data_IF_614255442740
#
_entry.id   IF_614255442740
#
_cell.length_a   1.000
_cell.length_b   1.000
_cell.length_c   1.000
_cell.angle_alpha   90.00
_cell.angle_beta   90.00
_cell.angle_gamma   90.00
#
_symmetry.space_group_name_H-M   'P 1'
#
loop_
_entity.id
_entity.type
_entity.pdbx_description
1 polymer ?
#
# COMPACT_ATOMS: atom_id res chain seq x y z
N UNK A 1 -41.31 72.46 32.29
CA UNK A 1 -40.39 71.35 31.71
C UNK A 1 -41.55 70.29 31.11
N UNK A 2 -40.76 69.93 29.71
CA UNK A 2 -41.89 68.94 28.91
C UNK A 2 -40.60 68.02 28.72
N UNK A 3 -40.88 66.46 29.45
CA UNK A 3 -39.93 65.36 28.91
C UNK A 3 -40.30 64.86 27.52
N UNK A 4 -39.45 64.40 27.15
CA UNK A 4 -38.99 63.96 25.49
C UNK A 4 -39.15 62.51 25.60
N UNK A 5 -40.48 61.54 25.33
CA UNK A 5 -40.58 60.29 25.38
C UNK A 5 -39.94 59.71 24.14
N UNK A 6 -38.83 59.10 24.28
CA UNK A 6 -38.50 58.86 23.03
C UNK A 6 -38.95 57.13 22.58
N UNK A 7 -39.43 57.14 21.49
CA UNK A 7 -40.01 55.74 21.04
C UNK A 7 -39.10 55.24 20.60
N UNK A 8 -38.52 53.77 21.19
CA UNK A 8 -37.52 52.88 20.32
C UNK A 8 -38.35 52.18 19.81
N UNK A 9 -38.45 52.05 18.66
CA UNK A 9 -39.00 50.75 17.44
C UNK A 9 -38.29 48.83 17.65
N UNK A 10 -38.77 48.51 17.63
CA UNK A 10 -38.22 47.14 17.70
C UNK A 10 -37.59 46.51 16.78
N UNK A 11 -36.29 46.35 16.44
CA UNK A 11 -35.53 45.46 15.58
C UNK A 11 -35.97 44.43 15.28
N UNK A 12 -36.47 44.21 14.00
CA UNK A 12 -37.51 43.22 13.44
C UNK A 12 -35.57 42.24 13.52
N UNK A 13 -35.70 41.00 13.81
CA UNK A 13 -34.79 39.95 14.28
C UNK A 13 -35.01 39.00 12.77
N UNK A 14 -34.33 39.74 11.73
CA UNK A 14 -34.24 38.70 10.51
C UNK A 14 -33.95 37.09 11.22
N UNK A 15 -34.78 36.22 10.97
CA UNK A 15 -34.09 34.46 11.19
C UNK A 15 -33.87 34.37 9.80
N UNK A 16 -32.73 34.70 9.14
CA UNK A 16 -32.01 33.75 8.54
C UNK A 16 -31.92 32.28 8.85
N UNK A 17 -33.28 31.57 7.93
CA UNK A 17 -33.22 30.20 8.25
C UNK A 17 -32.24 29.66 6.83
N UNK A 18 -30.93 29.54 7.12
CA UNK A 18 -29.95 28.29 6.35
C UNK A 18 -30.60 27.30 6.12
N UNK A 19 -30.66 26.84 5.92
CA UNK A 19 -31.11 25.17 5.49
C UNK A 19 -29.85 24.73 4.88
N UNK A 20 -29.10 24.00 6.12
CA UNK A 20 -27.88 23.10 5.87
C UNK A 20 -28.38 22.01 4.67
N UNK A 21 -27.61 21.64 3.74
CA UNK A 21 -27.97 20.73 3.28
C UNK A 21 -27.71 19.64 4.08
N UNK A 22 -28.96 18.89 3.86
CA UNK A 22 -28.50 17.68 4.43
C UNK A 22 -27.69 16.79 3.65
N UNK A 23 -26.66 16.25 4.19
CA UNK A 23 -26.28 15.27 3.28
C UNK A 23 -26.55 14.12 3.95
N UNK A 24 -26.66 13.45 2.39
CA UNK A 24 -27.42 12.40 2.21
C UNK A 24 -26.52 11.29 2.20
N UNK A 25 -26.47 10.55 3.67
CA UNK A 25 -25.78 9.31 3.90
C UNK A 25 -25.30 8.58 2.54
N UNK A 26 -23.93 8.76 2.48
CA UNK A 26 -23.41 8.43 1.51
C UNK A 26 -23.32 6.53 1.60
N UNK A 27 -24.12 5.57 1.28
CA UNK A 27 -23.92 4.63 1.38
C UNK A 27 -22.73 3.95 0.60
N UNK A 28 -22.20 3.33 1.60
CA UNK A 28 -20.69 2.61 0.91
C UNK A 28 -21.18 1.15 0.51
N UNK A 29 -20.42 0.69 -0.54
CA UNK A 29 -20.73 -0.90 -1.17
C UNK A 29 -20.24 -1.79 -1.21
N UNK A 30 -19.21 -1.47 0.21
CA UNK A 30 -18.15 -2.21 0.42
C UNK A 30 -18.42 -3.57 0.98
N UNK A 31 -17.83 -4.26 0.42
CA UNK A 31 -17.46 -5.29 1.75
C UNK A 31 -16.41 -6.14 2.08
N UNK A 32 -16.42 -6.83 3.33
CA UNK A 32 -14.68 -7.19 4.02
C UNK A 32 -14.49 -8.63 3.35
N UNK A 33 -12.97 -8.42 2.54
CA UNK A 33 -12.75 -9.67 2.08
C UNK A 33 -12.65 -10.71 2.46
N UNK A 34 -12.50 -12.00 2.76
CA UNK A 34 -12.37 -13.07 3.16
C UNK A 34 -10.82 -13.14 3.73
N UNK A 35 -9.74 -13.19 3.01
CA UNK A 35 -8.36 -13.00 3.36
C UNK A 35 -7.80 -12.01 2.52
N UNK A 36 -6.62 -11.30 3.13
CA UNK A 36 -5.65 -10.20 2.72
C UNK A 36 -4.91 -11.38 1.52
N UNK A 37 -4.59 -12.62 1.71
CA UNK A 37 -3.34 -13.72 1.14
C UNK A 37 -4.44 -14.75 0.18
N UNK A 38 -4.25 -14.91 -0.97
CA UNK A 38 -4.37 -16.31 -2.19
C UNK A 38 -4.03 -17.37 -1.12
N UNK A 39 -4.38 -18.43 -0.95
CA UNK A 39 -3.49 -19.90 -0.83
C UNK A 39 -2.76 -20.12 -0.98
N UNK A 40 -1.72 -19.95 -2.32
CA UNK A 40 -0.38 -19.56 -2.72
C UNK A 40 0.57 -19.07 -1.27
N UNK A 41 -0.30 -17.41 -1.51
CA UNK A 41 0.50 -16.43 -0.95
C UNK A 41 0.28 -16.55 0.75
N UNK A 42 -0.35 -17.34 0.79
CA UNK A 42 -0.80 -17.65 2.65
C UNK A 42 0.24 -18.51 2.93
N UNK A 43 0.66 -19.61 2.25
CA UNK A 43 0.87 -21.35 2.11
C UNK A 43 2.54 -20.83 2.57
N UNK A 44 2.93 -19.29 1.42
CA UNK A 44 4.51 -18.98 1.27
C UNK A 44 4.80 -18.22 2.43
N UNK A 45 3.94 -17.01 3.07
CA UNK A 45 3.69 -16.29 3.81
C UNK A 45 3.92 -17.09 5.59
N UNK A 46 3.83 -18.64 5.78
CA UNK A 46 4.11 -19.47 7.08
C UNK A 46 5.38 -19.80 6.94
N UNK A 47 6.30 -19.83 5.32
CA UNK A 47 7.19 -20.37 5.79
C UNK A 47 8.19 -19.20 5.41
N UNK A 48 8.09 -17.79 5.15
CA UNK A 48 8.39 -16.78 5.21
C UNK A 48 8.55 -16.03 6.85
N UNK A 49 7.41 -16.33 7.83
CA UNK A 49 7.76 -16.32 9.11
C UNK A 49 8.11 -16.90 10.36
N UNK A 50 8.38 -18.24 9.34
CA UNK A 50 9.61 -19.33 10.16
C UNK A 50 11.25 -18.80 9.52
N UNK A 51 11.31 -18.27 8.50
CA UNK A 51 12.55 -17.72 8.08
C UNK A 51 12.83 -16.68 8.59
N UNK A 52 12.37 -15.63 8.65
CA UNK A 52 12.52 -14.64 9.63
C UNK A 52 12.52 -14.34 10.63
N UNK A 53 11.33 -15.22 11.73
CA UNK A 53 11.17 -15.36 12.98
C UNK A 53 11.05 -13.56 13.70
N UNK A 54 12.22 -13.28 14.49
CA UNK A 54 12.27 -12.00 14.98
C UNK A 54 13.46 -11.24 14.85
N UNK A 55 13.44 -11.64 13.57
CA UNK A 55 14.41 -10.30 13.17
C UNK A 55 14.12 -9.20 12.03
N UNK A 56 13.61 -9.55 11.17
CA UNK A 56 12.05 -8.89 10.36
C UNK A 56 10.83 -8.63 10.79
N UNK A 57 10.58 -7.68 10.55
CA UNK A 57 8.91 -7.35 10.09
C UNK A 57 8.46 -7.98 8.77
N UNK A 58 7.16 -8.64 8.32
CA UNK A 58 6.39 -8.33 7.13
C UNK A 58 5.19 -7.69 6.72
N UNK A 59 5.24 -6.92 5.69
CA UNK A 59 4.14 -6.12 5.71
C UNK A 59 4.01 -6.82 4.42
N UNK A 60 2.60 -6.81 4.38
CA UNK A 60 1.57 -7.85 3.36
C UNK A 60 0.62 -7.13 2.13
N UNK A 61 0.79 -7.56 1.18
CA UNK A 61 0.38 -6.55 -0.09
C UNK A 61 0.15 -5.02 0.66
N UNK A 62 1.17 -4.48 0.29
CA UNK A 62 1.48 -3.04 0.68
C UNK A 62 1.77 -2.50 -0.99
N UNK A 63 1.32 -1.44 -0.93
CA UNK A 63 1.41 -0.92 -2.40
C UNK A 63 2.88 -0.25 -2.89
N UNK A 64 3.12 -0.16 -3.86
CA UNK A 64 4.45 0.41 -4.11
C UNK A 64 4.70 1.95 -4.26
N UNK A 65 3.39 2.78 -4.04
CA UNK A 65 3.60 4.21 -3.51
C UNK A 65 3.82 4.25 -2.22
N UNK A 66 3.68 3.31 -0.99
CA UNK A 66 3.79 2.66 0.50
C UNK A 66 5.40 2.68 0.43
N UNK A 67 5.80 1.83 -0.34
CA UNK A 67 7.22 1.43 -0.41
C UNK A 67 8.29 1.80 -1.26
N UNK A 68 8.09 2.92 -2.27
CA UNK A 68 8.18 3.88 -3.40
C UNK A 68 8.41 5.34 -3.14
N UNK A 69 9.07 5.96 -3.22
CA UNK A 69 9.04 7.72 -3.33
C UNK A 69 9.46 8.04 -4.85
N UNK A 70 7.97 8.39 -5.26
CA UNK A 70 7.46 9.24 -6.78
C UNK A 70 8.09 10.95 -6.58
N UNK A 71 9.00 11.40 -7.23
CA UNK A 71 9.24 12.38 -7.40
C UNK A 71 7.51 13.31 -7.47
N UNK A 72 7.36 14.36 -6.73
CA UNK A 72 6.03 15.54 -6.93
C UNK A 72 5.89 15.98 -8.04
N UNK A 73 6.61 16.08 -9.36
CA UNK A 73 6.32 16.47 -9.97
C UNK A 73 5.60 15.14 -11.06
N UNK A 74 6.12 13.95 -11.03
CA UNK A 74 5.73 13.16 -11.36
C UNK A 74 4.44 11.95 -10.93
N UNK A 75 3.95 12.79 -10.02
CA UNK A 75 2.95 11.82 -9.08
C UNK A 75 1.35 11.78 -9.53
N UNK A 76 1.13 12.19 -10.68
CA UNK A 76 0.29 12.82 -11.23
C UNK A 76 0.14 12.32 -12.56
N UNK A 77 1.63 12.06 -13.08
CA UNK A 77 2.06 11.54 -14.04
C UNK A 77 1.99 10.09 -14.18
N UNK A 78 1.76 9.30 -15.83
CA UNK A 78 2.10 8.10 -15.69
C UNK A 78 3.16 6.86 -14.68
N UNK A 79 4.62 7.36 -14.31
CA UNK A 79 5.06 6.99 -13.50
C UNK A 79 4.62 6.99 -11.64
N UNK A 80 4.01 8.05 -11.11
CA UNK A 80 3.02 7.82 -10.05
C UNK A 80 1.93 7.17 -10.19
N UNK A 81 1.26 6.99 -11.24
CA UNK A 81 -0.37 6.21 -11.53
C UNK A 81 -0.09 5.19 -11.42
N UNK A 82 1.13 4.57 -11.78
CA UNK A 82 1.69 3.27 -12.09
C UNK A 82 2.17 2.58 -11.02
N UNK A 83 3.05 3.72 -10.42
CA UNK A 83 2.66 3.00 -8.35
C UNK A 83 2.05 2.64 -7.24
N UNK A 84 0.89 4.14 -7.70
CA UNK A 84 -0.27 4.31 -6.58
C UNK A 84 -1.61 2.57 -7.06
N UNK A 85 -1.33 2.30 -8.33
CA UNK A 85 -2.32 0.95 -8.34
C UNK A 85 -2.11 -0.20 -8.33
N UNK A 86 -0.02 -0.42 -7.81
CA UNK A 86 0.24 -1.79 -8.15
C UNK A 86 1.06 -1.60 -6.56
N UNK A 87 0.50 -3.04 -6.30
CA UNK A 87 0.92 -3.65 -5.09
C UNK A 87 2.50 -5.40 -4.96
N UNK A 88 3.14 -4.91 -4.24
CA UNK A 88 3.93 -6.31 -4.63
C UNK A 88 3.35 -7.08 -3.40
N UNK A 89 4.10 -8.23 -3.22
CA UNK A 89 3.49 -9.40 -2.20
C UNK A 89 4.01 -9.47 -1.04
N UNK A 90 4.99 -9.12 -0.53
CA UNK A 90 5.15 -9.07 1.14
C UNK A 90 6.90 -8.01 0.70
N UNK A 91 7.05 -7.05 1.79
CA UNK A 91 8.11 -6.32 2.07
C UNK A 91 8.49 -7.06 3.86
N UNK A 92 9.53 -7.31 3.87
CA UNK A 92 10.87 -7.29 4.73
C UNK A 92 10.90 -5.83 5.06
N UNK A 93 10.97 -5.70 6.47
CA UNK A 93 11.56 -4.44 6.91
C UNK A 93 12.44 -4.74 8.50
N UNK A 94 13.35 -3.62 8.96
CA UNK A 94 13.92 -4.09 9.95
C UNK A 94 12.67 -3.50 11.58
N UNK A 95 12.73 -4.63 12.15
CA UNK A 95 11.81 -4.19 13.11
C UNK A 95 11.53 -2.78 14.09
N UNK A 96 12.75 -2.71 14.20
CA UNK A 96 13.33 -1.43 15.33
C UNK A 96 13.24 -0.14 14.63
N UNK A 97 13.47 0.08 13.16
CA UNK A 97 13.57 1.38 12.35
C UNK A 97 12.69 1.22 11.21
N UNK A 98 11.99 0.46 10.90
CA UNK A 98 10.84 0.34 10.03
C UNK A 98 11.61 0.18 8.31
N UNK A 99 13.07 0.35 8.27
CA UNK A 99 13.82 0.39 7.04
C UNK A 99 13.07 -0.83 6.09
N UNK A 100 12.91 -0.43 5.12
CA UNK A 100 12.39 -1.17 4.16
C UNK A 100 14.11 -2.20 3.73
N UNK A 101 14.07 -3.42 3.96
CA UNK A 101 15.06 -4.56 3.37
C UNK A 101 15.13 -5.20 2.11
N UNK A 102 13.93 -5.59 1.87
CA UNK A 102 13.96 -6.74 0.22
C UNK A 102 12.08 -6.58 0.96
N UNK A 103 11.41 -6.59 -0.78
CA UNK A 103 10.40 -7.27 -1.61
C UNK A 103 10.44 -8.66 -2.16
N UNK A 104 9.63 -9.39 -1.75
CA UNK A 104 9.09 -10.54 -2.13
C UNK A 104 8.17 -10.28 -3.19
N UNK A 105 7.79 -11.46 -4.39
CA UNK A 105 7.49 -11.50 -5.11
C UNK A 105 7.11 -12.89 -5.64
N UNK A 106 5.95 -13.67 -5.11
CA UNK A 106 5.66 -15.10 -5.48
C UNK A 106 5.14 -14.97 -6.88
N UNK A 107 5.81 -15.53 -7.63
CA UNK A 107 5.48 -16.10 -9.49
C UNK A 107 4.76 -17.26 -9.41
N UNK A 108 3.05 -17.03 -9.77
CA UNK A 108 2.67 -18.36 -10.37
C UNK A 108 3.25 -17.90 -11.64
N UNK A 109 3.66 -18.90 -12.32
CA UNK A 109 4.02 -19.62 -13.62
C UNK A 109 3.00 -19.83 -14.76
N UNK A 110 1.95 -19.87 -14.46
CA UNK A 110 0.61 -20.50 -14.92
C UNK A 110 0.24 -19.65 -16.51
N UNK A 111 0.62 -18.37 -16.29
CA UNK A 111 -0.01 -17.48 -17.38
C UNK A 111 1.02 -16.29 -17.80
N UNK A 112 1.79 -16.52 -19.35
CA UNK A 112 2.66 -15.46 -19.86
C UNK A 112 2.21 -14.78 -20.50
N UNK A 113 0.39 -13.91 -20.35
CA UNK A 113 0.41 -12.50 -20.91
C UNK A 113 1.30 -11.68 -21.45
N UNK A 114 1.23 -10.89 -21.84
CA UNK A 114 2.20 -9.86 -22.22
C UNK A 114 1.56 -8.68 -21.42
N UNK A 115 0.66 -8.87 -21.03
CA UNK A 115 0.30 -7.38 -19.92
C UNK A 115 0.81 -8.04 -18.76
N UNK A 116 1.19 -9.11 -18.40
CA UNK A 116 1.63 -9.20 -16.87
C UNK A 116 3.21 -9.50 -17.05
N UNK A 117 4.05 -9.76 -17.92
CA UNK A 117 5.38 -9.07 -18.25
C UNK A 117 5.75 -7.90 -18.36
N UNK A 118 4.48 -6.92 -18.75
CA UNK A 118 4.75 -5.45 -18.99
C UNK A 118 4.62 -4.86 -17.17
N UNK A 119 3.55 -5.51 -16.26
CA UNK A 119 3.33 -5.24 -15.16
C UNK A 119 5.02 -5.88 -14.34
N UNK A 120 5.34 -7.17 -14.71
CA UNK A 120 6.72 -7.13 -14.04
C UNK A 120 7.67 -7.07 -14.16
N UNK A 121 8.21 -6.56 -15.47
CA UNK A 121 9.23 -5.59 -16.08
C UNK A 121 9.06 -4.17 -15.04
N UNK A 122 7.83 -3.46 -15.29
CA UNK A 122 7.88 -2.50 -14.91
C UNK A 122 7.95 -2.49 -13.07
N UNK A 123 7.70 -3.60 -12.21
CA UNK A 123 7.85 -3.58 -11.04
C UNK A 123 9.74 -3.85 -10.77
N UNK A 124 10.03 -4.64 -11.51
CA UNK A 124 11.73 -5.07 -11.28
C UNK A 124 11.99 -3.65 -11.68
N UNK A 125 12.01 -2.96 -12.65
CA UNK A 125 12.70 -1.85 -12.62
C UNK A 125 12.59 -1.10 -11.94
N UNK A 126 11.29 -0.20 -11.07
CA UNK A 126 11.04 0.37 -9.86
C UNK A 126 11.54 0.38 -8.52
N UNK A 127 11.65 -1.32 -8.44
CA UNK A 127 12.75 -1.72 -7.40
C UNK A 127 14.07 -1.13 -7.47
N UNK A 128 14.76 -2.02 -8.46
CA UNK A 128 15.77 -1.60 -9.07
C UNK A 128 16.04 -0.24 -9.15
N UNK A 129 15.65 0.87 -9.64
CA UNK A 129 15.83 1.89 -9.41
C UNK A 129 16.01 2.85 -8.22
N UNK A 130 15.12 2.08 -7.43
CA UNK A 130 15.13 2.47 -5.69
C UNK A 130 16.05 1.96 -4.92
N UNK A 131 16.80 1.35 -5.87
CA UNK A 131 18.17 0.49 -4.78
C UNK A 131 17.29 -0.64 -3.97
N UNK A 132 16.17 -1.38 -3.91
CA UNK A 132 15.55 -1.80 -3.15
C UNK A 132 15.51 -3.75 -3.45
N UNK A 133 16.39 -4.62 -3.40
CA UNK A 133 15.94 -5.90 -3.07
C UNK A 133 15.02 -6.45 -4.04
N UNK A 134 14.44 -7.05 -4.67
CA UNK A 134 13.43 -7.39 -5.10
C UNK A 134 13.94 -9.53 -5.11
N UNK A 135 13.00 -9.98 -4.24
CA UNK A 135 13.22 -11.49 -4.69
C UNK A 135 11.91 -11.93 -5.20
N UNK A 136 11.94 -13.06 -5.99
CA UNK A 136 11.37 -13.38 -6.91
C UNK A 136 11.05 -14.93 -6.40
N UNK A 137 9.85 -15.48 -5.99
CA UNK A 137 9.99 -16.90 -5.59
C UNK A 137 8.49 -17.86 -6.19
N UNK A 138 9.15 -18.76 -7.19
CA UNK A 138 8.50 -19.55 -7.29
C UNK A 138 6.89 -20.29 -6.82
N UNK A 139 5.98 -20.20 -7.31
CA UNK A 139 4.66 -20.82 -6.31
C UNK A 139 4.96 -22.21 -6.45
N UNK A 140 5.21 -22.90 -5.28
CA UNK A 140 5.37 -24.32 -5.08
C UNK A 140 4.02 -24.49 -4.52
N UNK A 141 4.13 -25.82 -4.27
CA UNK A 141 3.29 -27.07 -3.14
C UNK A 141 3.79 -26.76 -1.99
N UNK A 142 4.80 -26.91 -2.12
CA UNK A 142 6.06 -26.82 -1.00
C UNK A 142 7.34 -26.32 -0.87
N UNK A 143 7.85 -25.45 0.27
CA UNK A 143 8.91 -24.88 -0.18
C UNK A 143 10.30 -25.46 0.92
N UNK A 144 11.30 -25.57 0.48
CA UNK A 144 12.45 -25.88 1.54
C UNK A 144 12.77 -24.66 1.81
N UNK A 145 12.66 -24.81 3.16
CA UNK A 145 13.26 -23.01 4.28
C UNK A 145 14.66 -22.67 3.83
N UNK A 146 15.34 -23.97 4.14
CA UNK A 146 17.15 -23.45 3.97
C UNK A 146 17.61 -23.04 2.52
N UNK A 147 16.92 -23.67 1.61
CA UNK A 147 17.25 -22.60 0.34
C UNK A 147 16.46 -21.73 0.05
N UNK A 148 15.32 -21.25 0.08
CA UNK A 148 14.76 -19.68 0.12
C UNK A 148 15.80 -18.85 1.35
N UNK A 149 15.86 -19.12 2.25
CA UNK A 149 16.73 -18.65 3.16
C UNK A 149 18.24 -18.22 2.56
N UNK A 150 18.65 -19.09 1.94
CA UNK A 150 20.58 -18.72 1.23
C UNK A 150 20.00 -18.25 0.42
N UNK A 151 18.81 -18.12 -0.72
CA UNK A 151 18.27 -17.12 -2.00
C UNK A 151 18.53 -15.87 -0.88
N UNK A 152 17.54 -15.65 -0.31
CA UNK A 152 16.95 -14.19 0.25
C UNK A 152 17.96 -13.89 1.12
N UNK A 153 18.77 -14.53 2.12
CA UNK A 153 20.20 -14.12 2.28
C UNK A 153 21.12 -13.34 0.87
N UNK A 154 21.71 -13.96 -0.07
CA UNK A 154 22.16 -13.14 -0.62
C UNK A 154 21.60 -12.20 -1.47
N UNK A 155 20.69 -11.95 -1.76
CA UNK A 155 19.34 -11.13 -2.26
C UNK A 155 19.54 -9.65 -1.11
N UNK A 156 19.82 -9.85 -0.13
CA UNK A 156 19.54 -8.97 0.89
C UNK A 156 21.38 -8.29 1.17
N UNK A 157 21.88 -9.22 1.22
CA UNK A 157 23.75 -8.73 0.98
C UNK A 157 24.46 -8.40 0.20
N UNK A 158 23.60 -8.55 -0.66
CA UNK A 158 24.58 -8.92 -2.24
C UNK A 158 25.21 -6.92 -2.06
N UNK A 159 26.28 -6.59 -2.37
CA UNK A 159 27.17 -5.62 -2.58
C UNK A 159 26.37 -4.58 -3.65
N UNK A 160 26.04 -3.59 -3.69
CA UNK A 160 25.15 -2.32 -4.63
C UNK A 160 26.26 -2.02 -5.01
#
# INVERSE_FOLDING_TARGET
MRGIRSSRKPRRRIRSSVRRPRIRSVQFPYQKRASLLSRGELAFYRVLRQMVRNRYGIALKPRLADVLKCPDELWDAPPGRRLSQKHVDFILYDLWTARIIAAIELDDRSHQEPARRRRDAFVEGAFSAAGVALFRVPAAAWYDVGAIWASLASCIHAPR
#
